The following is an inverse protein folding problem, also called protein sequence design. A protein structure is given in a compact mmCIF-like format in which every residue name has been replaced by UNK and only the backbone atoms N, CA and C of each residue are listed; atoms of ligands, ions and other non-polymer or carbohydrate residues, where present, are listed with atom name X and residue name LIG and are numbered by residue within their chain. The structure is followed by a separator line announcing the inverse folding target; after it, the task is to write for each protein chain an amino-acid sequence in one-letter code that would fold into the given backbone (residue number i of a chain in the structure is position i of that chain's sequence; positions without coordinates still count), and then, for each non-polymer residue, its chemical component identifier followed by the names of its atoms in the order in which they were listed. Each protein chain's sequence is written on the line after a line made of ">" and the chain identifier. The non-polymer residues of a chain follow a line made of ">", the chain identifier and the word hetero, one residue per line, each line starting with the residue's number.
data_IF_191395702741
#
_entry.id   IF_191395702741
#
_cell.length_a   1.000
_cell.length_b   1.000
_cell.length_c   1.000
_cell.angle_alpha   90.00
_cell.angle_beta   90.00
_cell.angle_gamma   90.00
#
_symmetry.space_group_name_H-M   'P 1'
#
loop_
_entity.id
_entity.type
_entity.pdbx_description
1 polymer ?
#
# COMPACT_ATOMS: atom_id res chain seq x y z
N UNK A 1 -2.47 -14.48 13.86
CA UNK A 1 -2.10 -13.12 14.42
C UNK A 1 -3.91 -12.65 14.75
N UNK A 2 -3.62 -12.26 15.87
CA UNK A 2 -4.96 -11.45 15.86
C UNK A 2 -5.12 -10.31 16.06
N UNK A 3 -6.24 -9.55 14.89
CA UNK A 3 -6.57 -8.05 14.75
C UNK A 3 -6.82 -7.48 15.84
N UNK A 4 -5.99 -6.05 16.20
CA UNK A 4 -7.09 -5.61 17.05
C UNK A 4 -8.65 -4.88 16.84
N UNK A 5 -9.12 -4.94 18.04
CA UNK A 5 -10.41 -4.06 17.77
C UNK A 5 -10.54 -3.35 17.03
N UNK A 6 -9.42 -2.06 16.61
CA UNK A 6 -9.80 -0.83 15.72
C UNK A 6 -9.90 -0.97 14.36
N UNK A 7 -8.74 -2.54 14.12
CA UNK A 7 -8.18 -2.67 12.94
C UNK A 7 -10.19 -3.36 11.97
N UNK A 8 -9.98 -4.11 12.90
CA UNK A 8 -11.95 -4.71 12.58
C UNK A 8 -13.18 -3.87 12.20
N UNK A 9 -13.28 -3.04 13.30
CA UNK A 9 -14.24 -1.91 12.80
C UNK A 9 -13.80 -0.95 11.31
N UNK A 10 -12.50 -0.95 11.53
CA UNK A 10 -12.06 -0.01 10.00
C UNK A 10 -12.48 -1.41 8.81
N UNK A 11 -11.96 -2.47 9.12
CA UNK A 11 -12.64 -3.36 7.54
C UNK A 11 -14.08 -3.22 7.71
N UNK A 12 -14.82 -3.65 8.70
CA UNK A 12 -16.26 -3.77 8.67
C UNK A 12 -16.81 -2.02 8.45
N UNK A 13 -16.26 -1.23 8.42
CA UNK A 13 -16.48 0.12 8.04
C UNK A 13 -16.09 0.26 6.78
N UNK A 14 -15.26 -0.23 6.21
CA UNK A 14 -15.06 -0.38 4.65
C UNK A 14 -15.53 -1.44 3.93
N UNK A 15 -15.72 -2.49 4.20
CA UNK A 15 -16.53 -3.75 3.46
C UNK A 15 -17.97 -3.01 3.59
N UNK A 16 -18.54 -2.30 4.24
CA UNK A 16 -20.05 -1.90 4.05
C UNK A 16 -19.63 -1.00 2.98
N UNK A 17 -19.30 0.28 2.85
CA UNK A 17 -18.66 1.61 2.48
C UNK A 17 -18.73 1.43 1.15
N UNK A 18 -17.95 0.19 0.83
CA UNK A 18 -17.57 -0.47 -1.33
C UNK A 18 -18.87 -0.69 -1.77
N UNK A 19 -19.26 0.57 -2.68
CA UNK A 19 -20.33 0.03 -3.60
C UNK A 19 -19.99 -0.79 -4.80
N UNK A 20 -20.24 -1.54 -5.52
CA UNK A 20 -19.60 -2.87 -6.38
C UNK A 20 -19.99 -1.93 -7.67
N UNK A 21 -20.76 -1.22 -7.92
CA UNK A 21 -21.14 -0.69 -9.51
C UNK A 21 -20.21 0.83 -9.88
N UNK A 22 -19.97 1.65 -8.38
CA UNK A 22 -18.75 2.79 -8.55
C UNK A 22 -17.47 2.38 -8.78
N UNK A 23 -17.37 1.11 -8.04
CA UNK A 23 -15.55 0.90 -8.30
C UNK A 23 -15.33 -0.14 -9.47
N UNK A 24 -16.21 -0.56 -9.78
CA UNK A 24 -16.60 -1.07 -11.17
C UNK A 24 -16.18 -0.15 -12.45
N UNK A 25 -16.71 0.72 -12.17
CA UNK A 25 -17.07 1.95 -13.39
C UNK A 25 -15.88 2.74 -13.03
N UNK A 26 -15.29 3.35 -12.29
CA UNK A 26 -13.92 3.54 -11.82
C UNK A 26 -12.82 2.64 -12.39
N UNK A 27 -12.54 1.16 -11.86
CA UNK A 27 -11.60 0.75 -12.53
C UNK A 27 -11.74 0.61 -14.12
N UNK A 28 -13.25 0.36 -14.77
CA UNK A 28 -12.78 0.47 -16.22
C UNK A 28 -12.21 1.79 -16.97
N UNK A 29 -12.65 2.70 -16.12
CA UNK A 29 -12.09 4.19 -16.61
C UNK A 29 -10.57 4.29 -16.34
N UNK A 30 -9.74 3.41 -15.52
CA UNK A 30 -8.62 3.55 -15.75
C UNK A 30 -8.17 2.36 -16.37
N UNK A 31 -8.75 1.00 -16.96
CA UNK A 31 -8.42 0.47 -17.58
C UNK A 31 -8.79 1.06 -19.04
N UNK A 32 -9.62 1.40 -19.73
CA UNK A 32 -9.51 1.81 -20.40
C UNK A 32 -8.46 2.87 -21.18
N UNK A 33 -8.11 4.08 -19.93
CA UNK A 33 -6.75 4.81 -19.73
C UNK A 33 -5.55 4.40 -20.16
N UNK A 34 -5.61 2.93 -19.67
CA UNK A 34 -4.40 2.34 -19.22
C UNK A 34 -4.22 1.37 -20.48
N UNK A 35 -5.05 1.33 -21.58
CA UNK A 35 -5.49 0.15 -22.96
C UNK A 35 -5.55 1.46 -24.04
N UNK A 36 -5.61 2.80 -23.93
CA UNK A 36 -5.25 3.65 -24.94
C UNK A 36 -6.60 3.96 -25.66
N UNK A 37 -7.72 3.16 -25.20
CA UNK A 37 -9.32 3.13 -25.05
C UNK A 37 -9.93 4.75 -24.76
N UNK A 38 -9.01 5.82 -23.85
CA UNK A 38 -9.45 7.43 -23.74
C UNK A 38 -9.49 8.00 -24.75
N UNK A 39 -10.54 8.57 -25.27
CA UNK A 39 -10.17 9.58 -26.41
C UNK A 39 -10.33 10.80 -25.76
N UNK A 40 -10.65 11.73 -25.00
CA UNK A 40 -10.73 12.70 -24.30
C UNK A 40 -9.23 13.61 -23.97
N UNK A 41 -9.59 14.71 -23.78
CA UNK A 41 -8.26 15.73 -23.86
C UNK A 41 -7.27 15.13 -22.75
N UNK A 42 -7.87 15.10 -21.53
CA UNK A 42 -7.55 14.95 -20.00
C UNK A 42 -7.90 14.10 -19.33
N UNK A 43 -7.13 13.27 -19.01
CA UNK A 43 -7.80 12.09 -18.33
C UNK A 43 -8.21 12.23 -16.80
N UNK A 44 -9.08 12.06 -16.10
CA UNK A 44 -9.50 12.58 -15.13
C UNK A 44 -10.75 11.50 -14.52
N UNK A 45 -10.38 10.58 -13.72
CA UNK A 45 -11.22 9.67 -13.88
C UNK A 45 -12.14 9.55 -12.77
N UNK A 46 -13.59 9.38 -12.58
CA UNK A 46 -14.49 10.23 -11.63
C UNK A 46 -15.36 8.60 -10.78
N UNK A 47 -15.32 8.66 -9.65
CA UNK A 47 -16.01 8.04 -8.69
C UNK A 47 -17.47 8.57 -8.67
N UNK A 48 -18.13 7.53 -9.08
CA UNK A 48 -19.63 8.21 -9.19
C UNK A 48 -20.74 8.69 -7.60
N UNK A 49 -20.00 7.48 -6.69
CA UNK A 49 -20.13 7.84 -5.34
C UNK A 49 -19.58 7.94 -4.17
N UNK A 50 -19.41 8.72 -3.17
CA UNK A 50 -18.47 9.33 -2.81
C UNK A 50 -18.61 8.77 -1.22
N UNK A 51 -18.09 7.91 -0.04
CA UNK A 51 -18.87 7.31 1.06
C UNK A 51 -18.03 7.74 1.80
N UNK A 52 -19.01 9.12 3.05
CA UNK A 52 -18.27 9.03 4.17
C UNK A 52 -17.74 8.42 5.30
N UNK A 53 -16.63 8.20 6.01
CA UNK A 53 -16.31 7.49 6.99
C UNK A 53 -16.90 7.70 7.86
N UNK A 54 -17.74 6.14 8.60
CA UNK A 54 -18.05 5.87 10.00
C UNK A 54 -16.88 5.96 11.08
N UNK A 55 -16.22 5.79 10.76
CA UNK A 55 -15.16 5.49 12.10
C UNK A 55 -13.83 6.58 11.79
N UNK A 56 -13.42 7.02 12.75
CA UNK A 56 -12.32 8.24 12.32
C UNK A 56 -10.77 7.32 12.35
N UNK A 57 -10.21 7.99 11.21
CA UNK A 57 -8.99 7.10 10.87
C UNK A 57 -8.11 7.76 12.01
N UNK A 58 -7.41 6.59 12.29
CA UNK A 58 -6.47 6.69 13.50
C UNK A 58 -4.94 7.14 12.72
N UNK A 59 -4.17 8.23 13.70
CA UNK A 59 -2.78 8.76 13.69
C UNK A 59 -2.16 7.39 13.89
N UNK A 60 -1.61 6.72 12.77
CA UNK A 60 -0.22 5.64 13.27
C UNK A 60 1.33 6.30 12.89
N UNK A 61 2.14 6.04 13.57
CA UNK A 61 3.83 7.00 13.54
C UNK A 61 3.84 5.92 12.25
N UNK A 62 5.10 5.64 11.21
CA UNK A 62 5.09 4.86 10.40
C UNK A 62 6.38 4.12 11.25
N UNK A 63 7.30 4.54 12.11
CA UNK A 63 8.08 3.92 12.80
C UNK A 63 7.82 2.88 13.85
N UNK A 64 6.45 2.75 14.26
CA UNK A 64 5.50 1.82 14.83
C UNK A 64 5.06 1.21 13.74
N UNK A 65 3.82 1.42 13.13
CA UNK A 65 3.85 0.24 11.98
C UNK A 65 4.60 -0.60 10.58
N UNK A 66 6.01 0.01 10.60
CA UNK A 66 7.01 -0.81 10.31
C UNK A 66 7.58 -2.05 10.91
N UNK A 67 6.78 -2.27 12.06
CA UNK A 67 7.20 -3.21 13.30
C UNK A 67 6.16 -4.32 13.52
N UNK A 68 5.19 -3.53 13.40
CA UNK A 68 3.68 -4.48 13.31
C UNK A 68 2.63 -4.38 12.23
N UNK A 69 2.30 -5.22 11.46
CA UNK A 69 1.77 -5.42 10.50
C UNK A 69 -0.22 -5.40 10.77
N UNK A 70 -0.22 -5.30 12.14
CA UNK A 70 -1.96 -5.28 12.74
C UNK A 70 -1.79 -3.18 12.50
N UNK A 71 -0.98 -2.84 12.91
CA UNK A 71 -0.49 -1.27 12.85
C UNK A 71 -0.27 -0.75 11.52
N UNK A 72 0.57 -1.47 10.71
CA UNK A 72 1.13 -1.20 9.41
C UNK A 72 -0.63 -1.06 8.44
N UNK A 73 -1.04 -2.23 9.11
CA UNK A 73 -2.84 -2.65 8.00
C UNK A 73 -3.50 -1.69 8.42
N UNK A 74 -4.15 -1.05 9.81
CA UNK A 74 -4.97 0.17 10.35
C UNK A 74 -4.51 1.07 9.58
N UNK A 75 -3.36 1.33 9.57
CA UNK A 75 -2.51 2.47 8.81
C UNK A 75 -3.13 2.49 7.11
N UNK A 76 -2.82 1.81 6.42
CA UNK A 76 -3.32 1.73 5.33
C UNK A 76 -4.42 1.39 4.56
N UNK A 77 -5.67 1.12 5.56
CA UNK A 77 -7.00 1.39 5.44
C UNK A 77 -7.56 2.54 6.09
N UNK A 78 -6.69 2.90 7.17
CA UNK A 78 -7.35 4.29 6.98
C UNK A 78 -7.12 5.33 5.60
N UNK A 79 -6.09 5.00 4.86
CA UNK A 79 -5.71 5.52 3.22
C UNK A 79 -6.90 5.00 2.32
N UNK A 80 -7.28 3.58 2.59
CA UNK A 80 -8.59 3.26 1.47
C UNK A 80 -9.54 3.93 2.21
N UNK A 81 -10.03 4.47 3.29
CA UNK A 81 -11.15 4.94 3.75
C UNK A 81 -11.59 6.58 3.25
N UNK A 82 -10.01 6.85 3.50
CA UNK A 82 -10.02 8.38 3.15
C UNK A 82 -10.32 8.37 1.43
N UNK A 83 -9.79 7.30 0.79
CA UNK A 83 -10.25 6.97 -0.94
C UNK A 83 -11.56 7.18 -1.24
N UNK A 84 -12.31 6.07 -0.65
CA UNK A 84 -13.73 5.89 -0.47
C UNK A 84 -14.47 7.62 -0.32
N UNK A 85 -14.14 8.63 0.38
CA UNK A 85 -13.94 10.10 0.59
C UNK A 85 -13.54 11.01 -0.77
N UNK A 86 -12.71 10.45 -1.66
CA UNK A 86 -12.38 11.23 -2.82
C UNK A 86 -12.99 10.63 -3.87
N UNK A 87 -12.34 11.48 -4.89
CA UNK A 87 -13.49 11.61 -6.16
C UNK A 87 -12.34 9.90 -7.45
N UNK A 88 -10.96 10.18 -6.77
CA UNK A 88 -9.95 9.64 -8.17
C UNK A 88 -9.31 8.69 -7.52
N UNK A 89 -8.89 8.43 -6.27
CA UNK A 89 -8.31 7.20 -6.02
C UNK A 89 -8.28 5.94 -6.05
N UNK A 90 -7.46 5.09 -6.49
CA UNK A 90 -7.71 3.20 -6.55
C UNK A 90 -8.15 3.18 -5.36
N UNK A 91 -8.81 2.13 -4.92
CA UNK A 91 -8.46 1.24 -3.30
C UNK A 91 -7.34 0.48 -3.61
N UNK A 92 -6.11 1.06 -2.85
CA UNK A 92 -4.94 0.56 -2.50
C UNK A 92 -4.47 0.60 -0.96
N UNK A 93 -3.70 -0.39 -0.79
CA UNK A 93 -2.72 -0.81 0.24
C UNK A 93 -1.38 -0.91 -0.15
N UNK A 94 -0.24 -0.75 0.73
CA UNK A 94 1.03 -0.86 0.29
C UNK A 94 1.72 -1.57 1.59
N UNK A 95 2.68 -1.90 1.24
CA UNK A 95 3.66 -2.15 2.81
C UNK A 95 4.75 -1.18 2.62
N UNK A 96 4.86 -0.18 3.87
CA UNK A 96 5.19 0.89 4.21
C UNK A 96 6.51 1.38 4.69
N UNK A 97 7.49 0.45 3.85
CA UNK A 97 9.06 0.14 3.59
C UNK A 97 9.51 1.20 2.78
N UNK A 98 8.90 2.09 2.13
CA UNK A 98 9.40 3.21 1.35
C UNK A 98 9.50 3.12 0.20
N UNK A 99 11.19 3.65 -0.18
CA UNK A 99 11.48 3.70 -2.10
C UNK A 99 12.88 2.59 -1.42
N UNK A 100 13.29 2.44 -0.15
CA UNK A 100 14.31 1.66 0.11
C UNK A 100 13.97 0.11 -0.19
N UNK A 101 12.73 -0.29 -0.51
CA UNK A 101 13.03 -1.56 -0.66
C UNK A 101 13.53 -2.47 -1.62
N UNK A 102 13.88 -1.86 -2.84
CA UNK A 102 14.38 -1.67 -4.32
C UNK A 102 15.72 -1.88 -3.44
N UNK A 103 16.20 -0.81 -3.35
CA UNK A 103 17.88 -0.99 -2.96
C UNK A 103 18.36 -1.65 -1.94
N UNK A 104 17.90 -2.23 -0.98
CA UNK A 104 17.88 -2.66 0.36
C UNK A 104 17.99 -4.28 -0.47
N UNK A 105 17.38 -4.70 -1.26
CA UNK A 105 17.50 -5.96 -2.02
C UNK A 105 18.71 -6.63 -2.76
N UNK A 106 19.46 -5.42 -3.09
CA UNK A 106 21.32 -5.16 -3.57
C UNK A 106 22.13 -4.87 -2.18
N UNK A 107 21.85 -5.05 -1.00
CA UNK A 107 22.11 -5.15 0.23
C UNK A 107 22.52 -3.66 0.52
N UNK A 108 21.91 -2.49 0.43
CA UNK A 108 21.87 -1.07 0.48
C UNK A 108 21.38 -0.88 2.41
N UNK A 109 22.04 -0.24 3.12
CA UNK A 109 22.07 -0.33 4.23
C UNK A 109 20.47 0.37 4.63
N UNK A 110 19.66 -0.48 5.27
CA UNK A 110 18.51 0.16 5.63
C UNK A 110 18.37 1.52 6.61
N UNK A 111 18.11 2.52 6.32
CA UNK A 111 17.71 3.91 7.31
C UNK A 111 16.82 4.29 7.71
N UNK A 112 16.23 3.76 8.76
CA UNK A 112 15.16 4.29 9.29
C UNK A 112 15.05 5.35 10.02
N UNK A 113 14.21 6.54 9.49
CA UNK A 113 13.57 7.93 9.24
C UNK A 113 13.72 7.79 11.28
N UNK A 114 13.86 9.49 11.81
CA UNK A 114 13.76 9.46 13.38
C UNK A 114 12.36 9.63 13.72
N UNK A 115 11.72 9.14 14.89
CA UNK A 115 10.73 8.94 15.09
C UNK A 115 10.00 10.22 14.72
N UNK A 116 10.33 11.28 15.27
CA UNK A 116 9.48 12.50 15.19
C UNK A 116 9.42 13.08 13.44
N UNK A 117 9.93 12.70 12.32
CA UNK A 117 10.07 12.59 11.22
C UNK A 117 8.03 12.13 10.52
N UNK A 118 7.72 10.45 11.40
CA UNK A 118 7.04 10.12 10.75
C UNK A 118 6.38 9.83 9.18
N UNK A 119 7.97 9.38 8.80
CA UNK A 119 8.03 9.10 7.32
C UNK A 119 8.72 7.53 7.10
N UNK A 120 8.81 7.16 5.64
CA UNK A 120 8.84 5.78 5.69
C UNK A 120 10.64 6.07 5.38
N UNK A 121 11.17 4.34 5.76
CA UNK A 121 12.48 4.51 5.77
C UNK A 121 12.73 4.37 4.37
N UNK A 122 14.13 4.33 4.18
CA UNK A 122 15.01 4.59 3.12
C UNK A 122 16.60 3.81 3.59
N UNK A 123 17.27 3.79 2.55
CA UNK A 123 18.89 2.96 2.08
C UNK A 123 20.02 4.22 2.41
N UNK A 124 20.79 4.03 2.86
CA UNK A 124 22.03 4.32 3.07
C UNK A 124 22.22 4.12 1.47
N UNK A 125 23.13 5.27 0.27
CA UNK A 125 23.96 4.75 -0.35
C UNK A 125 25.28 4.39 -0.27
N UNK A 126 25.85 3.56 -1.38
CA UNK A 126 27.18 2.07 -1.13
C UNK A 126 28.33 3.34 -0.76
N UNK A 127 28.23 4.41 -1.74
CA UNK A 127 29.64 5.18 -1.94
C UNK A 127 30.79 4.84 -2.41
N UNK A 128 30.67 3.84 -3.01
CA UNK A 128 31.72 2.25 -3.74
C UNK A 128 31.64 1.78 -4.70
N UNK A 129 31.77 2.69 -6.16
CA UNK A 129 31.85 2.71 -7.11
C UNK A 129 32.37 0.67 -7.72
N UNK A 130 32.87 0.31 -7.10
CA UNK A 130 33.38 -0.83 -7.54
C UNK A 130 32.45 -1.90 -6.60
N UNK A 131 31.85 -1.28 -5.80
CA UNK A 131 30.41 -2.36 -4.95
C UNK A 131 29.46 -2.37 -6.04
N UNK A 132 29.47 -1.07 -6.48
CA UNK A 132 27.94 -1.05 -7.44
C UNK A 132 28.54 -1.87 -8.51
N UNK A 133 29.64 -1.82 -9.02
CA UNK A 133 29.74 -2.91 -10.54
C UNK A 133 29.61 -4.12 -10.10
N UNK A 134 30.27 -4.92 -8.81
CA UNK A 134 30.36 -5.96 -8.31
C UNK A 134 28.64 -6.34 -8.43
N UNK A 135 28.00 -5.90 -7.57
CA UNK A 135 26.25 -5.81 -7.83
C UNK A 135 25.90 -5.81 -9.01
N UNK A 136 25.67 -4.82 -10.00
CA UNK A 136 25.48 -5.02 -11.15
C UNK A 136 25.93 -6.15 -11.89
N UNK A 137 27.27 -6.73 -12.03
CA UNK A 137 27.95 -8.01 -12.49
C UNK A 137 27.10 -9.42 -11.90
N UNK A 138 26.32 -9.14 -10.40
CA UNK A 138 25.84 -10.29 -9.82
C UNK A 138 24.87 -10.69 -10.53
N UNK A 139 24.05 -9.15 -11.26
CA UNK A 139 22.51 -9.54 -11.71
C UNK A 139 21.49 -8.87 -10.45
N UNK A 140 20.52 -10.15 -10.82
CA UNK A 140 19.27 -9.39 -10.14
C UNK A 140 19.76 -10.31 -8.84
N UNK A 141 19.00 -9.58 -7.53
CA UNK A 141 19.13 -10.03 -6.45
C UNK A 141 17.95 -11.39 -6.29
N UNK A 142 18.07 -11.71 -4.82
CA UNK A 142 16.89 -12.75 -4.47
C UNK A 142 16.30 -11.33 -3.84
N UNK A 143 14.62 -11.49 -3.84
CA UNK A 143 13.49 -10.48 -3.82
C UNK A 143 13.62 -10.95 -2.54
N UNK A 144 13.82 -11.94 -1.67
CA UNK A 144 13.65 -12.13 0.06
C UNK A 144 14.39 -11.46 0.61
N UNK A 145 15.87 -10.88 -0.04
CA UNK A 145 16.50 -9.97 0.39
C UNK A 145 15.90 -8.41 1.71
N UNK A 146 17.18 -7.91 2.47
CA UNK A 146 16.38 -6.64 2.94
C UNK A 146 14.98 -6.77 3.12
N UNK A 147 14.21 -5.45 2.47
CA UNK A 147 13.02 -5.14 2.96
C UNK A 147 11.82 -6.35 2.00
N UNK A 148 12.26 -6.71 1.11
CA UNK A 148 11.72 -7.78 -0.05
C UNK A 148 10.80 -8.54 0.89
N UNK A 149 11.63 -9.28 2.14
CA UNK A 149 10.85 -10.66 2.60
C UNK A 149 9.64 -9.66 3.37
N UNK A 150 10.07 -8.70 3.73
CA UNK A 150 9.15 -8.19 4.75
C UNK A 150 7.79 -7.35 3.28
N UNK A 151 7.63 -7.07 2.49
CA UNK A 151 7.08 -6.71 1.40
C UNK A 151 6.30 -8.18 1.29
N UNK A 152 6.45 -8.83 0.95
CA UNK A 152 6.04 -10.32 0.17
C UNK A 152 5.03 -11.16 2.06
N UNK A 153 5.75 -11.13 3.24
CA UNK A 153 5.02 -11.19 4.61
C UNK A 153 3.66 -10.56 4.38
N UNK A 154 4.02 -9.29 4.31
CA UNK A 154 2.34 -8.13 4.73
C UNK A 154 1.57 -8.54 3.85
N UNK A 155 2.14 -8.35 2.23
CA UNK A 155 1.25 -8.44 1.14
C UNK A 155 0.00 -10.18 1.41
N UNK A 156 0.97 -11.05 2.08
CA UNK A 156 0.04 -12.67 2.50
C UNK A 156 -0.25 -12.21 3.67
N UNK A 157 -0.27 -11.69 4.37
CA UNK A 157 -1.37 -11.38 5.84
C UNK A 157 -1.86 -10.30 5.10
N UNK A 158 -2.25 -9.57 4.51
CA UNK A 158 -3.52 -8.67 4.18
C UNK A 158 -3.95 -9.80 3.21
N UNK A 159 -3.77 -10.29 2.36
CA UNK A 159 -4.60 -11.27 1.53
C UNK A 159 -5.50 -12.28 2.52
N UNK A 160 -4.89 -12.89 3.24
CA UNK A 160 -5.39 -14.19 4.54
C UNK A 160 -6.40 -13.38 5.28
N UNK A 161 -6.22 -12.07 5.52
CA UNK A 161 -7.32 -11.16 6.07
C UNK A 161 -8.51 -10.79 5.55
N UNK A 162 -8.07 -10.59 4.11
CA UNK A 162 -9.11 -10.19 3.21
C UNK A 162 -10.18 -11.10 2.60
N UNK A 163 -9.58 -12.44 2.71
CA UNK A 163 -10.48 -13.44 2.29
C UNK A 163 -12.05 -13.26 2.92
N UNK A 164 -12.15 -13.02 4.27
CA UNK A 164 -13.33 -12.56 5.25
C UNK A 164 -14.10 -11.50 4.50
N UNK A 165 -13.48 -10.39 4.02
CA UNK A 165 -14.48 -8.97 3.40
C UNK A 165 -14.48 -9.30 1.98
N UNK A 166 -15.54 -9.80 1.13
CA UNK A 166 -15.95 -10.10 -0.25
C UNK A 166 -15.25 -8.77 -0.98
N UNK A 167 -15.90 -7.84 -0.54
CA UNK A 167 -15.57 -6.69 -1.37
C UNK A 167 -14.26 -6.14 -1.10
N UNK A 168 -13.41 -5.66 -0.07
CA UNK A 168 -12.27 -5.19 0.26
C UNK A 168 -11.32 -6.50 -0.80
N UNK A 169 -11.60 -7.72 -0.64
CA UNK A 169 -10.66 -8.62 -1.44
C UNK A 169 -10.66 -8.02 -2.52
N UNK A 170 -12.01 -7.89 -3.77
CA UNK A 170 -11.81 -7.78 -4.88
C UNK A 170 -11.46 -6.28 -5.37
N UNK A 171 -11.47 -5.03 -4.53
CA UNK A 171 -11.59 -3.99 -4.72
C UNK A 171 -10.27 -3.38 -4.01
N UNK A 172 -9.80 -3.64 -3.07
CA UNK A 172 -8.56 -3.03 -2.30
C UNK A 172 -7.23 -4.09 -2.80
N UNK A 173 -6.47 -3.30 -3.64
CA UNK A 173 -5.03 -3.90 -4.16
C UNK A 173 -4.16 -3.86 -2.78
N UNK A 174 -3.40 -4.81 -3.28
CA UNK A 174 -2.38 -5.27 -1.85
C UNK A 174 -1.00 -5.34 -3.60
#
# INVERSE_FOLDING_TARGET
>A
MELSKETLLLLEDIERRIDPETEDDLEKQWLDFTYGRFDGDIFCPNRKKLSVPSVEPPFININDAIKDYDLMLRGQLAGVSGALNGTHNTLCIRANYGTGIMTSLFGAEIFIMPYENNTLPTTRPFNDTERIRRTVDQGLPDVMNGFGKNVFEFGEFCAEIFEKYPKIKKYVNV
#
